data_IF_658481424367
#
_entry.id   IF_658481424367
#
_cell.length_a   1.000
_cell.length_b   1.000
_cell.length_c   1.000
_cell.angle_alpha   90.00
_cell.angle_beta   90.00
_cell.angle_gamma   90.00
#
_symmetry.space_group_name_H-M   'P 1'
#
loop_
_entity.id
_entity.type
_entity.pdbx_description
1 polymer ?
#
# COMPACT_ATOMS: atom_id res chain seq x y z
N UNK A 1 -11.28 4.90 -2.84
CA UNK A 1 -10.11 5.40 -3.04
C UNK A 1 -9.67 6.17 -2.01
N UNK A 2 -10.27 7.69 -1.41
CA UNK A 2 -9.14 8.14 -0.45
C UNK A 2 -8.86 7.41 0.84
N UNK A 3 -9.68 6.15 1.39
CA UNK A 3 -8.86 5.49 2.80
C UNK A 3 -7.67 5.13 2.69
N UNK A 4 -7.09 4.76 1.36
CA UNK A 4 -5.17 4.63 1.39
C UNK A 4 -4.78 5.39 2.07
N UNK A 5 -5.01 6.34 0.93
CA UNK A 5 -3.93 7.15 1.21
C UNK A 5 -4.23 8.51 2.29
N UNK A 6 -5.29 8.42 2.51
CA UNK A 6 -5.71 9.39 4.06
C UNK A 6 -4.57 8.51 5.41
N UNK A 7 -4.80 7.03 5.29
CA UNK A 7 -4.39 6.61 6.19
C UNK A 7 -2.80 6.50 5.64
N UNK A 8 -2.27 6.03 5.16
CA UNK A 8 -0.59 6.67 4.53
C UNK A 8 0.03 7.81 5.07
N UNK A 9 -0.74 8.71 5.47
CA UNK A 9 -0.31 10.08 5.40
C UNK A 9 -0.47 10.56 6.87
N UNK A 10 -0.91 9.59 7.71
CA UNK A 10 -1.33 9.55 9.52
C UNK A 10 -0.13 8.38 9.85
N UNK A 11 0.57 7.72 8.74
CA UNK A 11 1.18 6.23 9.39
C UNK A 11 2.69 6.78 10.16
N UNK A 12 3.31 6.30 11.43
CA UNK A 12 4.22 6.88 11.53
C UNK A 12 5.58 5.76 11.13
N UNK A 13 6.30 6.29 11.54
CA UNK A 13 7.64 5.79 11.16
C UNK A 13 8.24 4.00 11.01
N UNK A 14 7.97 3.45 12.01
CA UNK A 14 7.48 2.18 12.33
C UNK A 14 6.41 1.03 12.05
N UNK A 15 5.50 2.13 11.43
CA UNK A 15 4.05 1.27 10.96
C UNK A 15 3.56 0.93 9.80
N UNK A 16 3.07 0.16 9.47
CA UNK A 16 2.73 -0.58 8.08
C UNK A 16 0.87 -0.15 7.93
N UNK A 17 0.87 -0.21 6.79
CA UNK A 17 -0.59 -0.22 5.94
C UNK A 17 -0.44 -1.76 5.84
N UNK A 18 -1.64 -2.27 6.18
CA UNK A 18 -1.80 -3.56 5.35
C UNK A 18 -3.31 -3.34 4.78
N UNK A 19 -3.72 -4.11 3.25
CA UNK A 19 -4.56 -3.82 2.86
C UNK A 19 -5.03 -5.27 1.77
N UNK A 20 -6.66 -5.88 2.36
CA UNK A 20 -6.70 -6.71 1.83
C UNK A 20 -7.89 -6.05 0.68
N UNK A 21 -7.16 -6.85 -0.72
CA UNK A 21 -8.00 -6.20 -1.91
C UNK A 21 -8.22 -7.42 -2.90
N UNK A 22 -9.44 -6.90 -4.05
CA UNK A 22 -9.31 -8.32 -5.24
C UNK A 22 -8.72 -7.94 -5.65
N UNK A 23 -7.88 -7.22 -6.45
CA UNK A 23 -7.00 -7.06 -7.62
C UNK A 23 -5.82 -5.89 -6.76
N UNK A 24 -4.80 -5.70 -7.62
CA UNK A 24 -3.69 -4.60 -7.25
C UNK A 24 -4.01 -3.37 -7.64
N UNK A 25 -4.44 -1.70 -7.11
CA UNK A 25 -4.80 -0.85 -7.38
C UNK A 25 -3.71 -0.14 -7.96
N UNK A 26 -3.50 -0.83 -9.68
CA UNK A 26 -2.54 -0.11 -10.24
C UNK A 26 -2.47 1.58 -10.34
N UNK A 27 -3.50 2.48 -9.80
CA UNK A 27 -3.45 3.50 -9.63
C UNK A 27 -2.54 3.56 -8.52
N UNK A 28 -2.56 3.23 -7.56
CA UNK A 28 -2.03 3.91 -6.30
C UNK A 28 -0.41 3.52 -5.98
N UNK A 29 -0.24 2.97 -7.18
CA UNK A 29 1.00 2.27 -7.25
C UNK A 29 2.38 3.62 -7.62
N UNK A 30 2.22 4.73 -8.37
CA UNK A 30 2.74 5.74 -8.93
C UNK A 30 2.85 6.98 -8.01
N UNK A 31 1.32 6.63 -6.89
CA UNK A 31 1.33 8.05 -5.82
C UNK A 31 2.08 7.17 -4.42
N UNK A 32 2.27 5.83 -4.43
CA UNK A 32 3.18 5.42 -3.25
C UNK A 32 4.30 5.67 -3.87
N UNK A 33 4.76 5.61 -5.14
CA UNK A 33 6.43 6.11 -5.17
C UNK A 33 6.85 7.53 -4.76
N UNK A 34 5.67 8.80 -5.45
CA UNK A 34 5.64 10.00 -5.20
C UNK A 34 5.58 10.64 -3.69
N UNK A 35 5.06 9.75 -2.78
CA UNK A 35 5.36 9.78 -1.38
C UNK A 35 6.59 8.80 -0.79
N UNK A 36 7.03 8.58 -1.33
CA UNK A 36 8.17 7.46 -0.71
C UNK A 36 7.94 6.47 0.12
N UNK A 37 6.69 5.89 -0.10
CA UNK A 37 6.53 4.59 0.33
C UNK A 37 6.82 3.79 -0.92
N UNK A 38 7.28 2.36 0.30
CA UNK A 38 7.81 1.25 -0.38
C UNK A 38 6.40 0.07 -0.54
N UNK A 39 6.33 -0.72 -1.11
CA UNK A 39 4.82 -1.93 -0.96
C UNK A 39 5.56 -3.05 -1.39
N UNK A 40 4.96 -3.92 -0.21
CA UNK A 40 4.98 -5.33 -0.97
C UNK A 40 3.94 -6.39 -1.01
N UNK A 41 3.49 -7.12 -2.69
CA UNK A 41 2.28 -7.79 -2.97
C UNK A 41 2.32 -8.98 -2.47
N UNK A 42 1.46 -9.43 -2.51
CA UNK A 42 1.35 -10.99 -2.74
C UNK A 42 -0.20 -11.32 -2.93
N UNK A 43 0.03 -12.22 -3.87
CA UNK A 43 -1.25 -12.74 -4.58
C UNK A 43 -1.75 -13.88 -3.95
N UNK A 44 -3.15 -14.01 -3.83
CA UNK A 44 -3.68 -15.25 -2.83
C UNK A 44 -4.64 -16.24 -3.43
N UNK A 45 -4.48 -15.80 -4.92
CA UNK A 45 -5.75 -15.82 -6.10
C UNK A 45 -5.93 -15.31 -6.89
N UNK A 46 -7.16 -16.04 -7.77
CA UNK A 46 -7.29 -14.98 -8.87
C UNK A 46 -8.25 -13.82 -8.50
N UNK A 47 -8.73 -13.73 -7.60
CA UNK A 47 -9.41 -12.24 -6.77
C UNK A 47 -9.13 -11.86 -5.41
N UNK A 48 -7.83 -12.40 -4.57
CA UNK A 48 -7.24 -12.09 -3.80
C UNK A 48 -6.08 -11.51 -3.40
N UNK A 49 -5.25 -10.57 -3.07
CA UNK A 49 -4.12 -9.92 -2.95
C UNK A 49 -4.21 -8.74 -1.58
N UNK A 50 -3.24 -9.37 -1.45
CA UNK A 50 -2.54 -8.97 0.06
C UNK A 50 -1.96 -8.00 -0.25
N UNK A 51 -1.91 -6.51 0.17
CA UNK A 51 -0.69 -5.07 -0.20
C UNK A 51 -0.34 -5.02 1.21
N UNK A 52 1.05 -4.70 1.63
CA UNK A 52 1.87 -3.95 2.67
C UNK A 52 2.83 -3.10 2.44
N UNK A 53 1.72 -1.86 3.14
CA UNK A 53 2.37 -0.57 2.19
C UNK A 53 3.35 0.08 3.69
N UNK A 54 4.12 0.55 3.44
CA UNK A 54 5.49 1.00 4.60
C UNK A 54 6.41 2.35 4.16
N UNK A 55 7.12 3.21 4.74
CA UNK A 55 7.85 4.36 4.40
C UNK A 55 9.25 3.95 4.22
N UNK A 56 9.67 4.14 3.05
CA UNK A 56 10.84 3.73 2.31
C UNK A 56 11.94 4.30 3.75
N UNK A 57 12.52 3.27 4.05
CA UNK A 57 13.67 3.83 5.40
C UNK A 57 14.76 3.90 4.11
N UNK A 58 15.39 5.39 4.07
CA UNK A 58 16.32 6.02 3.67
C UNK A 58 17.89 5.10 3.91
#
# INVERSE_FOLDING_TARGET
MTTILETLAKLGDDEALFVKHKRVPVYLLPELSDRHMEYRIKELGDNDVELLIFKKKI
#
